data_IF_256153143812
#
_entry.id   IF_256153143812
#
_cell.length_a   1.000
_cell.length_b   1.000
_cell.length_c   1.000
_cell.angle_alpha   90.00
_cell.angle_beta   90.00
_cell.angle_gamma   90.00
#
_symmetry.space_group_name_H-M   'P 1'
#
loop_
_entity.id
_entity.type
_entity.pdbx_description
1 polymer ?
#
# COMPACT_ATOMS: atom_id res chain seq x y z
N UNK A 1 6.71 10.01 28.70
CA UNK A 1 5.25 10.65 28.90
C UNK A 1 4.40 10.47 27.79
N UNK A 2 3.42 9.07 27.67
CA UNK A 2 2.45 9.12 26.41
C UNK A 2 1.22 9.37 26.61
N UNK A 3 0.85 10.86 25.71
CA UNK A 3 -0.36 11.38 25.75
C UNK A 3 -1.49 10.64 25.53
N UNK A 4 -2.27 10.29 25.97
CA UNK A 4 -3.69 9.65 25.71
C UNK A 4 -4.35 10.02 24.06
N UNK A 5 -3.61 8.90 23.39
CA UNK A 5 -4.15 9.37 21.70
C UNK A 5 -5.46 8.72 21.55
N UNK A 6 -6.05 9.56 21.10
CA UNK A 6 -7.62 9.06 20.95
C UNK A 6 -7.51 7.78 19.87
N UNK A 7 -8.38 6.76 20.16
CA UNK A 7 -8.23 5.08 19.49
C UNK A 7 -8.21 5.21 17.44
N UNK A 8 -8.97 6.59 17.23
CA UNK A 8 -8.92 6.39 16.16
C UNK A 8 -7.69 7.42 15.49
N UNK A 9 -6.75 7.96 16.29
CA UNK A 9 -5.25 8.69 15.82
C UNK A 9 -4.23 7.46 16.37
N UNK A 10 -4.58 6.43 16.65
CA UNK A 10 -3.63 5.56 17.36
C UNK A 10 -3.16 4.65 15.95
N UNK A 11 -4.58 4.52 14.75
CA UNK A 11 -4.72 3.48 13.35
C UNK A 11 -3.38 4.36 12.99
N UNK A 12 -3.63 5.53 12.78
CA UNK A 12 -3.08 6.71 11.92
C UNK A 12 -1.23 6.38 12.23
N UNK A 13 -1.25 6.44 13.83
CA UNK A 13 0.42 6.43 14.31
C UNK A 13 0.70 5.22 13.97
N UNK A 14 -0.02 4.08 14.26
CA UNK A 14 0.58 2.86 14.23
C UNK A 14 0.90 2.09 12.65
N UNK A 15 -0.15 2.90 11.52
CA UNK A 15 0.41 2.84 10.33
C UNK A 15 2.13 4.20 10.08
N UNK A 16 1.57 5.13 10.34
CA UNK A 16 2.69 5.89 10.33
C UNK A 16 4.60 4.95 10.70
N UNK A 17 4.15 4.64 11.61
CA UNK A 17 5.35 3.80 12.63
C UNK A 17 5.76 2.70 11.18
N UNK A 18 4.92 1.65 10.94
CA UNK A 18 5.05 1.01 10.33
C UNK A 18 5.55 1.35 8.78
N UNK A 19 4.98 2.46 8.46
CA UNK A 19 5.88 3.62 7.01
C UNK A 19 7.13 3.30 7.17
N UNK A 20 7.73 4.18 8.44
CA UNK A 20 8.86 4.50 8.90
C UNK A 20 9.72 3.40 8.79
N UNK A 21 9.56 2.18 9.37
CA UNK A 21 10.16 1.23 9.39
C UNK A 21 10.04 0.26 8.04
N UNK A 22 9.35 0.46 7.59
CA UNK A 22 9.68 -0.29 5.64
C UNK A 22 10.35 1.02 5.16
N UNK A 23 10.02 2.17 5.31
CA UNK A 23 10.95 3.21 4.39
C UNK A 23 12.68 2.98 4.61
N UNK A 24 13.09 3.05 6.58
CA UNK A 24 14.27 2.58 6.32
C UNK A 24 14.82 1.28 6.16
N UNK A 25 13.90 0.09 6.25
CA UNK A 25 14.13 -1.28 5.59
C UNK A 25 14.63 -0.89 4.07
N UNK A 26 13.62 -0.33 3.19
CA UNK A 26 13.60 -0.28 1.54
C UNK A 26 14.57 1.11 1.31
N UNK A 27 15.40 1.47 1.87
CA UNK A 27 16.58 3.11 1.37
C UNK A 27 17.54 2.36 1.49
N UNK A 28 18.06 1.22 1.92
CA UNK A 28 19.34 0.36 2.03
C UNK A 28 19.18 -0.29 0.26
N UNK A 29 18.38 -1.20 -0.03
CA UNK A 29 18.14 -1.65 -1.62
C UNK A 29 18.04 0.07 -2.64
N UNK A 30 17.36 1.00 -2.14
CA UNK A 30 17.61 2.26 -3.45
C UNK A 30 18.26 2.36 -3.85
N UNK A 31 19.20 2.73 -2.53
CA UNK A 31 20.75 3.04 -3.02
C UNK A 31 21.20 2.61 -3.56
N UNK A 32 21.72 1.13 -4.29
CA UNK A 32 22.22 0.35 -5.05
C UNK A 32 21.54 0.10 -6.00
N UNK A 33 19.90 0.22 -6.31
CA UNK A 33 19.37 0.21 -7.89
C UNK A 33 19.57 1.43 -7.92
N UNK A 34 19.24 2.65 -7.71
CA UNK A 34 19.06 3.93 -8.35
C UNK A 34 20.32 4.75 -9.48
N UNK A 35 20.95 3.32 -10.31
CA UNK A 35 22.33 3.40 -11.07
C UNK A 35 21.23 4.09 -12.49
N UNK A 36 20.92 5.37 -12.64
CA UNK A 36 19.91 6.22 -13.29
C UNK A 36 19.66 5.66 -14.95
N UNK A 37 18.83 4.88 -15.58
CA UNK A 37 18.50 4.70 -16.71
C UNK A 37 17.36 5.92 -16.70
N UNK A 38 18.10 6.99 -17.66
CA UNK A 38 17.25 7.44 -18.09
C UNK A 38 16.02 7.86 -18.41
N UNK A 39 14.51 8.03 -18.02
CA UNK A 39 13.26 7.94 -17.43
C UNK A 39 12.71 8.79 -18.67
N UNK A 40 11.87 8.24 -19.66
CA UNK A 40 10.97 8.61 -20.83
C UNK A 40 9.91 9.28 -20.20
N UNK A 41 9.63 10.55 -20.06
CA UNK A 41 8.55 11.68 -19.02
C UNK A 41 7.28 10.83 -19.23
N UNK A 42 6.83 10.67 -20.25
CA UNK A 42 5.07 10.09 -20.24
C UNK A 42 4.54 8.67 -19.81
N UNK A 43 5.27 7.92 -19.58
CA UNK A 43 5.26 5.84 -18.87
C UNK A 43 4.27 6.01 -17.77
N UNK A 44 2.64 5.21 -17.95
CA UNK A 44 2.36 5.36 -16.89
C UNK A 44 3.96 3.94 -15.73
N UNK A 45 4.00 4.87 -14.56
CA UNK A 45 4.92 3.91 -13.41
C UNK A 45 4.81 2.37 -13.12
N UNK A 46 5.41 1.87 -13.76
CA UNK A 46 5.45 0.35 -13.49
C UNK A 46 5.95 0.03 -11.92
N UNK A 47 5.55 -1.32 -11.07
CA UNK A 47 6.14 -1.27 -10.21
C UNK A 47 7.10 -1.73 -10.20
N UNK A 48 8.78 -2.17 -9.41
CA UNK A 48 9.96 -2.62 -9.69
C UNK A 48 11.00 -2.44 -8.80
N UNK A 49 12.26 -2.42 -8.89
CA UNK A 49 13.13 -2.32 -7.61
C UNK A 49 13.26 -0.56 -7.15
N UNK A 50 12.69 0.40 -8.13
CA UNK A 50 12.95 1.27 -7.97
C UNK A 50 11.18 2.03 -7.18
N UNK A 51 10.52 1.40 -6.61
CA UNK A 51 9.57 1.39 -6.12
C UNK A 51 8.82 0.20 -5.13
N UNK A 52 10.51 0.37 -3.61
CA UNK A 52 10.30 -0.53 -2.72
C UNK A 52 9.01 -0.31 -1.84
N UNK A 53 9.09 0.60 -1.49
CA UNK A 53 7.82 1.23 -0.56
C UNK A 53 6.43 0.78 -0.99
N UNK A 54 6.29 0.60 -2.08
CA UNK A 54 4.68 -0.05 -3.00
C UNK A 54 4.83 -1.41 -2.98
N UNK A 55 5.92 -1.99 -3.40
CA UNK A 55 6.62 -3.23 -3.03
C UNK A 55 5.92 -3.86 -1.64
N UNK A 56 6.53 -3.60 -0.78
CA UNK A 56 6.04 -3.71 0.79
C UNK A 56 4.66 -3.37 1.26
N UNK A 57 4.15 -2.71 0.42
CA UNK A 57 3.03 -2.57 0.66
C UNK A 57 1.94 -3.38 0.12
N UNK A 58 2.19 -4.09 -1.19
CA UNK A 58 1.68 -5.08 -2.34
C UNK A 58 1.91 -6.31 -1.41
N UNK A 59 2.86 -6.13 -0.92
CA UNK A 59 3.09 -7.82 -0.19
C UNK A 59 1.77 -8.15 0.74
N UNK A 60 1.95 -6.59 2.03
CA UNK A 60 0.93 -7.03 3.00
C UNK A 60 -0.52 -6.92 2.47
N UNK A 61 -1.15 -5.99 1.51
CA UNK A 61 -2.26 -5.73 0.60
C UNK A 61 -2.55 -7.51 0.34
N UNK A 62 -1.86 -7.95 -0.36
CA UNK A 62 -2.00 -9.57 -0.52
C UNK A 62 -2.29 -10.23 0.40
N UNK A 63 -1.11 -10.50 0.99
CA UNK A 63 -1.74 -11.20 2.47
C UNK A 63 -3.06 -11.34 2.75
N UNK A 64 -3.32 -9.69 3.06
CA UNK A 64 -4.52 -9.26 4.03
C UNK A 64 -5.66 -9.85 2.41
N UNK A 65 -5.92 -9.82 1.48
CA UNK A 65 -6.71 -10.32 0.42
C UNK A 65 -6.57 -11.53 0.13
N UNK A 66 -5.77 -12.80 0.95
CA UNK A 66 -6.07 -14.06 0.95
C UNK A 66 -7.59 -14.61 0.89
N UNK A 67 -8.16 -14.58 1.95
CA UNK A 67 -9.61 -15.08 2.30
C UNK A 67 -10.79 -14.55 0.91
N UNK A 68 -11.32 -15.62 0.73
CA UNK A 68 -12.31 -15.51 -0.08
C UNK A 68 -13.22 -14.20 -0.26
N UNK A 69 -13.31 -13.73 -1.23
CA UNK A 69 -14.19 -12.08 -1.77
C UNK A 69 -13.40 -10.90 -1.12
N UNK A 70 -12.62 -11.22 -0.23
CA UNK A 70 -11.39 -9.96 0.48
C UNK A 70 -11.26 -8.89 -0.64
N UNK A 71 -10.59 -9.52 -1.82
CA UNK A 71 -10.35 -8.43 -2.72
C UNK A 71 -12.02 -7.54 -3.76
N UNK A 72 -12.54 -8.51 -4.05
CA UNK A 72 -13.76 -7.63 -4.05
C UNK A 72 -14.40 -6.20 -3.35
N UNK A 73 -14.48 -6.71 -1.74
CA UNK A 73 -15.32 -5.81 -0.35
C UNK A 73 -14.02 -4.73 -0.79
N UNK A 74 -12.34 -4.98 -0.70
CA UNK A 74 -11.45 -3.78 -0.79
C UNK A 74 -11.75 -2.68 -2.40
N UNK A 75 -11.88 -3.65 -3.15
CA UNK A 75 -12.35 -2.71 -4.46
C UNK A 75 -13.77 -1.80 -4.49
N UNK A 76 -14.95 -2.73 -3.74
CA UNK A 76 -15.70 -1.88 -3.20
C UNK A 76 -15.36 -0.76 -3.11
N UNK A 77 -14.58 -0.51 -1.70
CA UNK A 77 -13.98 0.22 -0.18
C UNK A 77 -13.71 1.53 -1.67
N UNK A 78 -12.79 1.10 -2.28
CA UNK A 78 -11.88 2.03 -2.96
C UNK A 78 -12.79 2.78 -4.33
N UNK A 79 -14.05 1.79 -4.78
CA UNK A 79 -14.65 2.39 -5.43
C UNK A 79 -13.44 2.57 -6.86
N UNK A 80 -13.16 1.44 -7.27
CA UNK A 80 -12.38 0.76 -8.45
C UNK A 80 -13.09 -0.27 -8.87
N UNK A 81 -12.53 -1.29 -10.15
CA UNK A 81 -13.00 -2.14 -10.79
C UNK A 81 -11.92 -3.15 -10.27
N UNK A 82 -12.18 -3.93 -10.19
CA UNK A 82 -11.48 -5.42 -9.18
C UNK A 82 -10.10 -5.85 -10.48
N UNK A 83 -10.42 -5.64 -11.72
CA UNK A 83 -9.43 -5.29 -12.82
C UNK A 83 -8.12 -4.46 -11.93
N UNK A 84 -8.39 -3.53 -12.13
CA UNK A 84 -7.79 -2.01 -12.05
C UNK A 84 -6.90 -2.31 -10.30
N UNK A 85 -8.36 -3.09 -9.24
CA UNK A 85 -7.17 -3.66 -8.18
C UNK A 85 -6.00 -4.77 -8.43
N UNK A 86 -6.45 -5.63 -9.37
CA UNK A 86 -5.26 -6.84 -9.84
C UNK A 86 -4.08 -6.31 -10.49
N UNK A 87 -4.24 -5.52 -11.33
CA UNK A 87 -3.55 -4.54 -12.01
C UNK A 87 -2.07 -3.80 -10.90
N UNK A 88 -2.85 -3.37 -9.73
CA UNK A 88 -1.81 -2.96 -9.02
C UNK A 88 -1.18 -3.97 -8.06
N UNK A 89 -1.75 -5.10 -7.54
CA UNK A 89 -1.80 -6.02 -6.63
C UNK A 89 -0.66 -7.22 -7.41
N UNK A 90 -1.05 -7.72 -8.26
CA UNK A 90 -0.81 -8.92 -8.71
C UNK A 90 -0.23 -8.79 -10.65
N UNK A 91 -0.49 -7.96 -10.93
CA UNK A 91 -0.22 -7.21 -13.14
C UNK A 91 0.85 -6.82 -12.85
N UNK A 92 1.39 -5.51 -11.85
CA UNK A 92 2.46 -5.42 -11.84
C UNK A 92 2.42 -4.33 -13.19
N UNK A 93 1.32 -3.83 -13.51
CA UNK A 93 1.28 -2.79 -15.04
C UNK A 93 1.32 -1.56 -14.31
N UNK A 94 0.61 -1.30 -13.41
CA UNK A 94 0.65 0.12 -13.19
C UNK A 94 0.73 0.43 -11.94
N UNK A 95 1.56 1.95 -11.19
CA UNK A 95 1.47 1.80 -9.49
C UNK A 95 -0.05 2.66 -9.57
N UNK A 96 -0.50 2.93 -8.05
CA UNK A 96 -2.05 3.78 -7.54
C UNK A 96 -1.25 5.04 -7.61
N UNK A 97 -2.00 5.90 -7.32
CA UNK A 97 -1.56 7.42 -7.38
C UNK A 97 -1.74 7.58 -5.64
N UNK A 98 -1.18 8.36 -5.25
CA UNK A 98 -1.23 8.59 -3.59
C UNK A 98 -2.65 8.38 -3.10
N UNK A 99 -3.81 8.85 -3.31
CA UNK A 99 -4.55 8.65 -2.72
C UNK A 99 -5.52 7.49 -2.17
N UNK A 100 -5.09 6.67 -3.39
CA UNK A 100 -5.65 5.47 -3.74
C UNK A 100 -4.83 4.98 -2.56
N UNK A 101 -3.52 4.68 -2.84
CA UNK A 101 -2.31 4.21 -1.84
C UNK A 101 -2.66 4.35 -0.09
N UNK A 102 -2.98 5.57 0.07
CA UNK A 102 -3.71 6.24 1.46
C UNK A 102 -5.26 5.01 1.78
N UNK A 103 -5.95 5.07 0.94
CA UNK A 103 -7.02 4.40 1.15
C UNK A 103 -6.78 2.77 1.18
N UNK A 104 -5.83 2.04 0.60
CA UNK A 104 -5.20 1.00 0.80
C UNK A 104 -4.72 0.45 1.81
N UNK A 105 -4.05 1.32 2.46
CA UNK A 105 -3.31 1.63 3.69
C UNK A 105 -4.28 1.71 4.75
N UNK A 106 -5.15 2.36 4.99
CA UNK A 106 -6.30 2.55 6.28
C UNK A 106 -7.30 1.59 5.87
N UNK A 107 -7.26 0.73 4.79
CA UNK A 107 -8.47 -0.59 4.98
C UNK A 107 -6.97 -1.66 5.32
N UNK A 108 -6.01 -1.87 5.54
CA UNK A 108 -5.50 -2.71 5.76
C UNK A 108 -5.23 -2.62 7.19
N UNK A 109 -5.16 -1.51 7.79
CA UNK A 109 -5.30 -0.87 9.18
C UNK A 109 -6.30 -1.68 9.85
N UNK A 110 -7.39 -1.04 9.01
CA UNK A 110 -8.54 -1.03 9.98
C UNK A 110 -9.07 -2.52 9.90
N UNK A 111 -8.95 -3.79 8.81
CA UNK A 111 -9.24 -5.16 8.70
C UNK A 111 -8.06 -5.81 9.73
N UNK A 112 -6.70 -5.19 10.08
CA UNK A 112 -5.91 -5.93 11.19
C UNK A 112 -6.81 -5.53 12.16
N UNK A 113 -7.04 -4.36 12.71
CA UNK A 113 -7.67 -4.19 13.66
C UNK A 113 -9.31 -4.79 13.84
N UNK A 114 -9.35 -5.35 12.87
CA UNK A 114 -10.83 -6.87 13.06
C UNK A 114 -11.81 -5.99 12.73
N UNK A 115 -11.87 -4.62 12.12
CA UNK A 115 -12.73 -3.98 11.62
C UNK A 115 -12.71 -3.73 10.02
N UNK A 116 -14.07 -3.81 9.70
CA UNK A 116 -13.76 -4.10 8.09
C UNK A 116 -14.75 -3.22 7.34
N UNK A 117 -14.18 -1.72 7.55
CA UNK A 117 -14.92 -0.56 6.45
C UNK A 117 -15.38 -0.50 5.07
N UNK A 118 -15.27 -1.94 4.76
CA UNK A 118 -16.13 -2.06 3.32
C UNK A 118 -16.98 -3.09 3.44
N UNK A 119 -18.11 -3.32 4.90
CA UNK A 119 -19.10 -3.73 5.36
C UNK A 119 -19.81 -2.54 5.28
#
# INVERSE_FOLDING_TARGET
MSLPVHPHLQIWLNLSGALADAAVAGFSEIKSALRSRRRASYRTRRPGAESPMWNACAILLREACRPYGTKARLARYLGVPRQRLNDFLTGHSRLPDAELTLRMLHWLAETRAGRDPSR
#
